data_IF_378471747295
#
_entry.id   IF_378471747295
#
_cell.length_a   1.000
_cell.length_b   1.000
_cell.length_c   1.000
_cell.angle_alpha   90.00
_cell.angle_beta   90.00
_cell.angle_gamma   90.00
#
_symmetry.space_group_name_H-M   'P 1'
#
loop_
_entity.id
_entity.type
_entity.pdbx_description
1 polymer ?
#
# COMPACT_ATOMS: atom_id res chain seq x y z
N UNK A 1 31.58 -12.44 2.43
CA UNK A 1 30.19 -12.12 1.86
C UNK A 1 29.50 -13.11 2.61
N UNK A 2 27.80 -13.38 3.16
CA UNK A 2 27.43 -14.52 3.76
C UNK A 2 26.58 -14.87 3.24
N UNK A 3 26.25 -16.18 2.79
CA UNK A 3 25.25 -16.98 2.08
C UNK A 3 23.89 -16.87 2.69
N UNK A 4 22.63 -16.47 2.40
CA UNK A 4 21.62 -16.12 2.91
C UNK A 4 20.76 -17.49 3.11
N UNK A 5 20.90 -18.49 2.68
CA UNK A 5 20.73 -19.58 2.78
C UNK A 5 21.42 -20.89 3.92
N UNK A 6 22.46 -20.47 4.50
CA UNK A 6 23.53 -21.56 5.18
C UNK A 6 24.28 -20.27 6.21
N UNK A 7 24.46 -19.31 5.90
CA UNK A 7 25.26 -18.44 6.42
C UNK A 7 26.73 -18.86 6.61
N UNK A 8 27.07 -20.02 5.65
CA UNK A 8 28.89 -19.35 5.36
C UNK A 8 29.33 -18.47 4.66
N UNK A 9 30.02 -18.23 5.05
CA UNK A 9 30.99 -17.25 4.38
C UNK A 9 31.78 -17.64 2.71
N UNK A 10 31.57 -16.36 2.27
CA UNK A 10 31.49 -16.91 0.86
C UNK A 10 32.80 -15.63 0.29
N UNK A 11 33.73 -15.22 0.99
CA UNK A 11 34.59 -14.10 0.15
C UNK A 11 35.30 -14.93 -0.72
N UNK A 12 35.77 -16.31 -0.79
CA UNK A 12 36.74 -16.73 -1.66
C UNK A 12 35.79 -17.59 -3.01
N UNK A 13 34.42 -16.90 -2.50
CA UNK A 13 33.59 -17.99 -3.81
C UNK A 13 32.68 -16.60 -4.75
N UNK A 14 33.37 -17.22 -6.32
CA UNK A 14 32.97 -15.79 -7.32
C UNK A 14 31.77 -15.61 -7.67
N UNK A 15 31.45 -14.34 -7.68
CA UNK A 15 29.93 -13.81 -8.56
C UNK A 15 29.45 -14.75 -9.30
N UNK A 16 28.36 -15.72 -8.86
CA UNK A 16 27.25 -15.91 -9.91
C UNK A 16 27.61 -17.78 -9.85
N UNK A 17 28.88 -18.29 -8.92
CA UNK A 17 29.21 -19.72 -8.64
C UNK A 17 27.59 -19.95 -7.54
N UNK A 18 27.73 -21.55 -7.15
CA UNK A 18 26.88 -21.95 -6.43
C UNK A 18 27.60 -21.54 -5.01
N UNK A 19 27.22 -21.58 -3.89
CA UNK A 19 26.94 -22.01 -2.39
C UNK A 19 27.77 -22.94 -2.25
N UNK A 20 29.51 -23.57 -1.97
CA UNK A 20 29.49 -24.65 -1.71
C UNK A 20 28.96 -25.67 -1.07
N UNK A 21 28.36 -24.96 -0.05
CA UNK A 21 28.07 -25.69 1.09
C UNK A 21 26.02 -26.16 1.05
N UNK A 22 25.63 -25.43 0.22
CA UNK A 22 23.89 -25.60 0.15
C UNK A 22 23.79 -25.46 -1.28
N UNK A 23 24.60 -24.88 -1.98
CA UNK A 23 24.00 -25.01 -3.66
C UNK A 23 23.49 -23.55 -4.03
N UNK A 24 23.12 -22.69 -3.42
CA UNK A 24 21.95 -21.75 -2.99
C UNK A 24 22.82 -21.28 -4.39
N UNK A 25 21.51 -20.40 -5.29
CA UNK A 25 22.57 -19.45 -6.32
C UNK A 25 21.63 -17.87 -6.29
N UNK A 26 21.68 -17.27 -5.49
CA UNK A 26 20.80 -15.97 -4.98
C UNK A 26 21.54 -15.02 -4.91
N UNK A 27 23.13 -15.43 -5.12
CA UNK A 27 23.97 -14.07 -4.82
C UNK A 27 23.94 -13.29 -5.91
N UNK A 28 23.00 -13.39 -7.43
CA UNK A 28 23.04 -12.58 -8.30
C UNK A 28 22.00 -10.97 -7.93
N UNK A 29 21.14 -11.37 -6.82
CA UNK A 29 20.16 -10.43 -7.10
C UNK A 29 20.67 -9.50 -6.06
N UNK A 30 21.27 -9.73 -4.68
CA UNK A 30 21.70 -8.59 -3.94
C UNK A 30 22.97 -7.73 -4.51
N UNK A 31 23.84 -7.91 -5.37
CA UNK A 31 24.99 -7.29 -6.10
C UNK A 31 24.70 -6.63 -7.23
N UNK A 32 23.37 -7.01 -8.09
CA UNK A 32 22.91 -6.71 -8.89
C UNK A 32 22.31 -4.86 -8.36
N UNK A 33 21.61 -5.01 -7.07
CA UNK A 33 20.90 -4.38 -6.54
C UNK A 33 21.87 -3.03 -5.82
N UNK A 34 23.48 -4.00 -5.32
CA UNK A 34 24.22 -3.01 -4.74
C UNK A 34 25.04 -2.46 -5.97
N UNK A 35 25.39 -2.81 -6.51
CA UNK A 35 26.16 -2.28 -8.13
C UNK A 35 25.08 -1.02 -8.47
N UNK A 36 23.75 -1.34 -8.62
CA UNK A 36 22.83 -0.45 -9.35
C UNK A 36 22.81 0.55 -8.47
N UNK A 37 22.62 0.57 -7.04
CA UNK A 37 23.19 1.64 -5.79
C UNK A 37 23.88 2.46 -6.15
N UNK A 38 25.08 1.65 -6.39
CA UNK A 38 26.98 2.54 -6.66
C UNK A 38 26.79 3.53 -7.54
N UNK A 39 26.12 2.58 -8.69
CA UNK A 39 26.08 3.50 -9.74
C UNK A 39 25.44 4.76 -9.90
N UNK A 40 24.02 4.72 -9.27
CA UNK A 40 23.26 6.13 -9.28
C UNK A 40 24.13 6.63 -7.99
N UNK A 41 24.97 6.22 -7.38
CA UNK A 41 25.48 7.07 -6.12
C UNK A 41 26.92 7.95 -7.58
N UNK A 42 27.96 7.40 -7.90
CA UNK A 42 28.39 7.68 -8.93
C UNK A 42 28.09 8.57 -10.41
N UNK A 43 26.99 8.57 -10.32
CA UNK A 43 26.27 9.51 -11.26
C UNK A 43 25.90 10.79 -10.27
N UNK A 44 26.94 11.42 -9.57
CA UNK A 44 26.71 12.84 -9.16
C UNK A 44 26.50 13.73 -10.92
N UNK A 45 25.76 13.58 -11.26
CA UNK A 45 24.85 14.21 -12.31
C UNK A 45 25.04 15.89 -12.13
N UNK A 46 25.67 16.62 -12.32
CA UNK A 46 25.63 18.27 -12.61
C UNK A 46 25.06 18.95 -13.47
N UNK A 47 23.69 17.84 -13.47
CA UNK A 47 22.07 18.18 -14.08
C UNK A 47 21.77 18.43 -13.44
N UNK A 48 21.12 19.87 -12.81
CA UNK A 48 19.59 19.66 -12.04
C UNK A 48 18.85 19.34 -12.99
N UNK A 49 18.53 18.08 -13.10
CA UNK A 49 17.29 17.24 -13.43
C UNK A 49 16.23 17.95 -12.37
N UNK A 50 15.43 18.92 -12.60
CA UNK A 50 14.82 19.43 -11.35
C UNK A 50 13.45 17.98 -10.85
N UNK A 51 13.62 17.59 -10.29
CA UNK A 51 12.72 16.66 -9.73
C UNK A 51 12.52 17.96 -8.52
N UNK A 52 11.17 18.38 -9.27
CA UNK A 52 9.72 18.86 -8.21
C UNK A 52 9.85 17.62 -7.19
N UNK A 53 9.92 17.33 -6.05
CA UNK A 53 9.33 16.80 -4.84
C UNK A 53 8.28 17.43 -4.43
N UNK A 54 7.62 16.38 -4.94
CA UNK A 54 5.82 16.97 -4.81
C UNK A 54 6.04 16.95 -2.78
N UNK A 55 5.44 17.64 -2.38
CA UNK A 55 4.95 17.30 -1.09
C UNK A 55 4.92 15.70 -0.47
N UNK A 56 5.49 14.92 0.42
CA UNK A 56 5.06 13.67 0.95
C UNK A 56 4.09 13.37 0.68
N UNK A 57 3.11 14.40 0.81
CA UNK A 57 1.19 13.64 1.14
C UNK A 57 1.01 13.86 -0.74
N UNK A 58 1.70 14.80 -1.28
CA UNK A 58 1.42 14.99 -2.44
C UNK A 58 1.52 13.28 -3.45
N UNK A 59 2.62 12.62 -3.25
CA UNK A 59 3.40 11.80 -3.87
C UNK A 59 2.40 10.64 -3.07
N UNK A 60 1.91 10.46 -1.87
CA UNK A 60 1.60 9.38 -1.52
C UNK A 60 0.16 9.23 -1.74
N UNK A 61 -0.84 10.93 -2.06
CA UNK A 61 -2.08 10.79 -3.26
C UNK A 61 -1.83 10.31 -4.55
N UNK A 62 -1.18 10.46 -5.00
CA UNK A 62 -0.54 10.32 -6.62
C UNK A 62 -0.65 8.62 -6.73
N UNK A 63 -0.08 8.25 -5.54
CA UNK A 63 0.26 6.89 -5.09
C UNK A 63 -1.01 5.70 -5.88
N UNK A 64 -2.27 6.15 -4.48
CA UNK A 64 -3.20 5.58 -4.14
C UNK A 64 -3.92 5.34 -5.72
N UNK A 65 -3.62 7.08 -6.05
CA UNK A 65 -4.67 7.18 -7.26
C UNK A 65 -4.33 6.33 -8.70
N UNK A 66 -3.13 5.68 -8.72
CA UNK A 66 -2.84 5.17 -9.70
C UNK A 66 -3.22 3.53 -9.56
N UNK A 67 -3.19 2.87 -8.41
CA UNK A 67 -3.88 1.92 -7.45
C UNK A 67 -5.19 2.00 -7.89
N UNK A 68 -5.90 3.10 -7.94
CA UNK A 68 -7.77 2.91 -7.62
C UNK A 68 -7.88 3.25 -9.18
N UNK A 69 -7.09 3.75 -10.30
CA UNK A 69 -7.15 4.16 -11.66
C UNK A 69 -7.12 2.45 -12.16
N UNK A 70 -6.23 1.70 -11.70
CA UNK A 70 -6.02 0.05 -11.89
C UNK A 70 -7.28 -1.08 -11.44
N UNK A 71 -7.66 -0.64 -10.46
CA UNK A 71 -8.78 -1.14 -9.83
C UNK A 71 -10.33 -0.82 -10.60
N UNK A 72 -10.40 0.43 -11.32
CA UNK A 72 -11.37 0.96 -12.00
C UNK A 72 -11.51 0.08 -13.53
N UNK A 73 -9.94 0.03 -14.10
CA UNK A 73 -9.60 -1.12 -15.24
C UNK A 73 -9.94 -2.31 -15.37
N UNK A 74 -9.80 -3.03 -14.17
CA UNK A 74 -9.94 -4.46 -13.93
C UNK A 74 -11.54 -4.14 -13.76
N UNK A 75 -12.29 -3.95 -13.14
CA UNK A 75 -13.89 -3.69 -12.70
C UNK A 75 -14.86 -3.45 -14.42
N UNK A 76 -14.20 -2.34 -14.99
CA UNK A 76 -14.48 -2.58 -16.53
C UNK A 76 -14.35 -3.81 -17.40
N UNK A 77 -13.49 -4.68 -17.34
CA UNK A 77 -12.58 -5.42 -17.87
C UNK A 77 -11.58 -5.10 -19.30
N UNK A 78 -11.25 -4.34 -18.73
CA UNK A 78 -10.32 -3.39 -19.66
C UNK A 78 -8.76 -4.02 -19.35
N UNK A 79 -8.47 -4.15 -18.07
CA UNK A 79 -7.44 -5.29 -17.85
C UNK A 79 -8.28 -6.25 -16.81
N UNK A 80 -7.49 -7.44 -17.08
CA UNK A 80 -7.52 -8.64 -16.59
C UNK A 80 -6.49 -9.41 -16.09
N UNK A 81 -6.36 -9.25 -14.39
CA UNK A 81 -5.16 -9.78 -13.85
C UNK A 81 -5.61 -11.04 -13.27
N UNK A 82 -4.21 -11.82 -12.88
CA UNK A 82 -4.62 -12.81 -12.05
C UNK A 82 -5.04 -12.31 -10.57
N UNK A 83 -5.70 -13.34 -9.75
CA UNK A 83 -6.29 -13.23 -8.61
C UNK A 83 -4.85 -12.74 -7.62
N UNK A 84 -4.11 -12.86 -7.47
CA UNK A 84 -2.48 -12.30 -6.67
C UNK A 84 -2.52 -10.82 -7.11
N UNK A 85 -2.18 -10.25 -8.65
CA UNK A 85 -2.07 -8.97 -9.00
C UNK A 85 -3.64 -8.10 -8.35
N UNK A 86 -4.60 -8.71 -8.79
CA UNK A 86 -5.79 -8.28 -7.81
C UNK A 86 -5.08 -7.62 -6.71
N UNK A 87 -5.16 -9.24 -5.61
CA UNK A 87 -4.72 -8.82 -4.36
C UNK A 87 -3.97 -7.77 -4.08
N UNK A 88 -2.92 -7.48 -4.77
CA UNK A 88 -1.94 -6.78 -4.64
C UNK A 88 -2.38 -5.19 -5.19
N UNK A 89 -3.32 -5.14 -5.78
CA UNK A 89 -3.70 -4.02 -6.18
C UNK A 89 -4.51 -3.79 -5.07
N UNK A 90 -5.37 -4.07 -5.08
CA UNK A 90 -6.19 -3.46 -3.44
C UNK A 90 -5.56 -3.08 -2.45
N UNK A 91 -4.87 -3.89 -1.83
CA UNK A 91 -4.01 -4.02 -0.85
C UNK A 91 -3.12 -2.81 -0.89
N UNK A 92 -2.52 -2.31 -1.92
CA UNK A 92 -1.77 -1.23 -2.09
C UNK A 92 -2.39 -0.23 -1.99
N UNK A 93 -3.74 0.00 -2.66
CA UNK A 93 -5.12 1.20 -2.43
C UNK A 93 -5.44 1.24 -1.05
N UNK A 94 -5.70 0.48 -0.48
CA UNK A 94 -6.19 0.53 0.87
C UNK A 94 -5.01 0.46 1.94
N UNK A 95 -4.35 0.48 1.95
CA UNK A 95 -2.50 0.66 2.20
C UNK A 95 -2.47 2.01 2.41
N UNK A 96 -2.73 2.76 0.93
CA UNK A 96 -2.44 4.07 0.68
C UNK A 96 -3.00 5.13 1.14
N UNK A 97 -4.39 4.79 1.02
CA UNK A 97 -6.03 5.44 1.53
C UNK A 97 -5.63 5.71 2.80
N UNK A 98 -5.39 4.64 3.69
CA UNK A 98 -4.99 4.93 5.15
C UNK A 98 -3.83 5.46 5.34
N UNK A 99 -2.41 5.25 4.65
CA UNK A 99 -1.29 5.96 5.20
C UNK A 99 -0.89 7.38 4.53
N UNK A 100 -2.25 8.32 3.83
CA UNK A 100 -2.40 9.44 3.75
C UNK A 100 -2.38 10.32 4.77
N UNK A 101 -3.29 9.15 5.97
CA UNK A 101 -3.51 9.98 6.95
C UNK A 101 -1.73 10.49 7.74
N UNK A 102 -1.07 9.63 7.53
CA UNK A 102 0.40 9.87 8.19
C UNK A 102 0.94 10.67 7.89
N UNK A 103 1.21 10.82 6.59
CA UNK A 103 1.76 11.93 5.57
C UNK A 103 1.50 13.34 5.44
N UNK A 104 -0.47 13.16 5.63
CA UNK A 104 -0.89 15.14 5.93
C UNK A 104 -0.72 15.51 7.49
N UNK A 105 -0.54 14.81 8.30
CA UNK A 105 -0.79 15.50 9.54
C UNK A 105 1.24 15.94 9.81
N UNK A 106 2.10 14.90 8.95
CA UNK A 106 3.51 15.23 9.24
C UNK A 106 4.08 16.41 8.66
N UNK A 107 3.08 16.63 7.17
CA UNK A 107 3.73 17.52 6.49
C UNK A 107 3.56 19.19 7.51
N UNK A 108 4.53 19.80 7.64
CA UNK A 108 4.82 20.60 8.34
C UNK A 108 4.46 21.95 7.45
N UNK A 109 4.60 22.01 5.83
CA UNK A 109 3.34 22.46 5.43
C UNK A 109 2.15 23.09 5.31
N UNK A 110 1.60 21.77 6.00
CA UNK A 110 -0.02 21.86 5.99
C UNK A 110 -0.84 22.31 7.86
N UNK A 111 -1.88 23.23 7.60
CA UNK A 111 -2.30 23.41 8.97
C UNK A 111 -2.99 22.13 10.09
N UNK A 112 -2.30 20.89 9.55
CA UNK A 112 -2.72 19.42 10.41
C UNK A 112 -2.39 19.57 10.73
N UNK A 113 -2.81 18.89 12.10
CA UNK A 113 -2.31 18.24 13.42
C UNK A 113 -3.15 16.51 13.69
N UNK A 114 -2.76 15.41 14.14
CA UNK A 114 -2.63 14.22 14.16
C UNK A 114 -3.95 14.00 14.99
N UNK A 115 -4.73 14.99 15.83
CA UNK A 115 -5.79 14.72 16.13
C UNK A 115 -7.20 15.52 15.32
N UNK A 116 -6.77 16.08 14.53
CA UNK A 116 -7.61 16.44 13.37
C UNK A 116 -8.10 15.45 12.76
N UNK A 117 -6.84 14.72 11.74
CA UNK A 117 -6.93 14.03 10.76
C UNK A 117 -7.54 12.35 11.45
N UNK A 118 -7.00 12.49 12.50
CA UNK A 118 -7.45 11.08 13.56
C UNK A 118 -9.30 11.48 13.57
N UNK A 119 -9.49 12.49 13.42
CA UNK A 119 -11.07 12.82 13.84
C UNK A 119 -12.04 12.60 12.65
N UNK A 120 -11.45 12.88 11.56
CA UNK A 120 -11.61 13.15 10.33
C UNK A 120 -12.42 11.50 9.56
N UNK A 121 -11.53 10.52 10.02
CA UNK A 121 -11.10 9.01 9.75
C UNK A 121 -12.30 8.23 10.97
N UNK A 122 -12.51 9.17 12.23
CA UNK A 122 -13.53 8.41 12.57
C UNK A 122 -15.29 9.02 12.53
N UNK A 123 -14.86 9.67 11.69
CA UNK A 123 -16.14 9.94 11.12
C UNK A 123 -16.68 9.76 9.91
N UNK A 124 -15.66 8.79 9.58
CA UNK A 124 -16.03 8.08 8.00
C UNK A 124 -15.45 6.27 8.27
N UNK A 125 -16.54 5.82 9.03
CA UNK A 125 -16.22 4.49 10.19
C UNK A 125 -16.33 3.67 8.68
N UNK A 126 -17.18 3.41 7.79
CA UNK A 126 -17.28 2.94 6.32
C UNK A 126 -16.91 2.63 5.43
N UNK A 127 -15.87 3.86 4.97
CA UNK A 127 -15.04 4.10 4.17
C UNK A 127 -13.47 4.45 4.96
N UNK A 128 -12.76 5.44 5.58
CA UNK A 128 -11.45 5.82 5.79
C UNK A 128 -11.28 4.66 7.06
N UNK A 129 -12.07 4.61 8.09
CA UNK A 129 -12.37 3.47 9.03
C UNK A 129 -11.92 2.53 8.33
N UNK A 130 -12.81 1.36 7.33
CA UNK A 130 -12.70 0.11 6.81
C UNK A 130 -11.07 -0.18 5.79
N UNK A 131 -10.56 1.32 5.49
CA UNK A 131 -9.00 1.28 5.44
C UNK A 131 -8.35 1.34 6.29
N UNK A 132 -8.36 1.91 7.70
CA UNK A 132 -7.84 2.12 8.51
C UNK A 132 -7.50 0.13 8.90
N UNK A 133 -8.82 -0.21 8.98
CA UNK A 133 -8.96 -1.40 9.46
C UNK A 133 -7.96 -2.73 9.11
N UNK A 134 -8.20 -2.52 7.66
CA UNK A 134 -7.61 -3.15 6.62
C UNK A 134 -6.45 -3.19 6.24
N UNK A 135 -5.85 -2.13 6.48
CA UNK A 135 -4.02 -1.87 6.89
C UNK A 135 -3.80 -2.31 8.50
N UNK A 136 -4.61 -1.90 8.83
CA UNK A 136 -4.12 -2.69 10.61
C UNK A 136 -4.29 -4.47 10.18
N UNK A 137 -5.09 -4.85 9.51
CA UNK A 137 -5.29 -6.61 9.38
C UNK A 137 -4.12 -7.28 9.10
N UNK A 138 -3.60 -6.37 7.94
CA UNK A 138 -2.00 -6.93 7.48
C UNK A 138 -1.19 -6.79 8.41
N UNK A 139 -0.97 -5.33 8.79
CA UNK A 139 0.03 -5.33 10.07
C UNK A 139 0.21 -6.55 10.91
N UNK A 140 -0.88 -6.68 11.63
CA UNK A 140 -0.54 -7.03 13.45
C UNK A 140 -1.79 -8.68 12.91
N UNK A 141 -0.88 -9.81 13.42
CA UNK A 141 -1.23 -11.14 13.32
C UNK A 141 -2.12 -11.20 14.61
N UNK A 142 -2.26 -10.31 15.65
CA UNK A 142 -2.76 -10.60 16.78
C UNK A 142 -2.99 -8.27 17.49
N UNK A 143 -4.23 -8.57 17.56
CA UNK A 143 -4.75 -7.29 17.64
C UNK A 143 -5.69 -7.54 19.26
N UNK A 144 -5.39 -6.59 19.99
CA UNK A 144 -5.94 -6.93 21.06
C UNK A 144 -6.47 -5.65 22.27
N UNK A 145 -7.50 -4.87 20.83
CA UNK A 145 -7.92 -3.87 21.49
C UNK A 145 -9.32 -4.00 20.96
N UNK A 146 -9.99 -3.99 22.22
CA UNK A 146 -11.58 -3.51 22.00
C UNK A 146 -11.66 -2.47 21.35
N UNK A 147 -13.29 -3.13 19.95
CA UNK A 147 -13.17 -2.31 19.49
C UNK A 147 -12.76 -1.86 17.67
N UNK A 148 -11.57 -2.97 17.75
CA UNK A 148 -11.29 -3.01 16.13
C UNK A 148 -11.53 -3.56 15.34
N UNK A 149 -11.86 -3.77 14.44
CA UNK A 149 -12.73 -4.27 13.33
C UNK A 149 -11.50 -5.16 12.71
N UNK A 150 -11.65 -6.23 12.30
CA UNK A 150 -11.12 -7.13 11.13
C UNK A 150 -11.50 -6.79 9.80
N UNK A 151 -10.60 -6.03 8.64
CA UNK A 151 -10.89 -6.15 7.29
C UNK A 151 -9.75 -7.28 6.61
N UNK A 152 -11.10 -7.75 5.26
CA UNK A 152 -9.91 -8.24 4.54
C UNK A 152 -10.63 -9.02 3.07
N UNK A 153 -9.78 -8.84 1.79
CA UNK A 153 -10.80 -9.75 1.01
C UNK A 153 -11.43 -10.75 1.45
N UNK A 154 -12.38 -10.83 0.25
CA UNK A 154 -13.43 -12.76 1.19
C UNK A 154 -13.43 -12.82 0.12
N UNK A 155 -14.04 -12.57 -1.22
CA UNK A 155 -14.09 -12.68 -2.54
C UNK A 155 -13.50 -11.98 -3.56
N UNK A 156 -13.05 -12.70 -4.89
CA UNK A 156 -12.48 -11.68 -6.14
C UNK A 156 -13.82 -12.80 -7.10
N UNK A 157 -14.50 -11.68 -7.35
CA UNK A 157 -15.62 -12.40 -8.96
C UNK A 157 -15.29 -12.18 -10.07
N UNK A 158 -15.21 -13.13 -10.84
CA UNK A 158 -14.43 -12.69 -12.23
C UNK A 158 -15.73 -13.36 -13.25
N UNK A 159 -15.92 -12.11 -13.98
CA UNK A 159 -17.18 -12.13 -15.48
C UNK A 159 -16.45 -11.77 -16.54
N UNK A 160 -17.39 -12.25 -17.59
CA UNK A 160 -17.43 -11.15 -18.75
C UNK A 160 -17.30 -9.70 -18.58
N UNK A 161 -17.52 -8.94 -17.60
CA UNK A 161 -17.56 -7.46 -17.52
C UNK A 161 -16.78 -7.02 -16.94
N UNK A 162 -15.26 -7.72 -16.24
CA UNK A 162 -14.41 -7.39 -15.53
C UNK A 162 -14.36 -8.17 -14.06
N UNK A 163 -13.49 -7.89 -13.36
CA UNK A 163 -13.57 -8.38 -11.77
C UNK A 163 -13.76 -7.36 -10.79
N UNK A 164 -14.80 -8.16 -9.73
CA UNK A 164 -15.21 -7.55 -8.30
C UNK A 164 -14.36 -8.00 -7.23
N UNK A 165 -13.73 -7.43 -6.68
CA UNK A 165 -13.16 -7.52 -5.09
C UNK A 165 -14.45 -7.13 -4.19
N UNK A 166 -14.64 -7.93 -3.48
CA UNK A 166 -15.70 -8.37 -1.93
C UNK A 166 -14.67 -7.81 -0.94
N UNK A 167 -14.94 -6.94 -0.06
CA UNK A 167 -14.10 -6.77 1.15
C UNK A 167 -14.95 -7.08 2.70
N UNK A 168 -14.86 -8.19 3.03
CA UNK A 168 -16.05 -8.30 4.43
C UNK A 168 -15.13 -7.67 5.48
N UNK A 169 -15.42 -7.05 6.80
CA UNK A 169 -15.44 -6.65 8.09
C UNK A 169 -16.34 -7.34 8.84
N UNK A 170 -15.75 -7.83 10.76
CA UNK A 170 -16.39 -7.47 11.41
C UNK A 170 -15.71 -7.11 12.36
N UNK A 171 -16.50 -7.00 13.94
CA UNK A 171 -15.41 -6.55 14.83
C UNK A 171 -14.48 -8.09 15.60
N UNK A 172 -13.63 -7.44 16.06
CA UNK A 172 -12.46 -8.76 16.14
C UNK A 172 -12.70 -9.48 17.29
N UNK A 173 -13.39 -8.67 18.33
CA UNK A 173 -13.98 -10.18 19.62
C UNK A 173 -15.01 -10.56 19.36
N UNK A 174 -15.50 -10.39 17.99
CA UNK A 174 -16.90 -11.58 17.05
C UNK A 174 -16.76 -12.15 16.67
N UNK A 175 -15.58 -13.41 16.78
CA UNK A 175 -15.21 -14.17 15.81
C UNK A 175 -16.14 -15.32 14.79
N UNK A 176 -17.14 -15.49 15.38
CA UNK A 176 -18.57 -15.87 14.96
C UNK A 176 -19.59 -15.40 14.20
N UNK A 177 -19.02 -14.11 14.18
CA UNK A 177 -20.22 -12.98 13.53
C UNK A 177 -19.92 -13.19 11.92
N UNK A 178 -20.85 -13.21 11.28
CA UNK A 178 -20.84 -12.99 9.63
C UNK A 178 -20.13 -11.94 9.21
N UNK A 179 -19.28 -11.74 8.00
CA UNK A 179 -18.79 -10.49 8.39
C UNK A 179 -19.47 -10.12 7.53
N UNK A 180 -19.76 -8.38 7.37
CA UNK A 180 -20.51 -7.26 6.57
C UNK A 180 -19.15 -7.47 5.30
N UNK A 181 -20.30 -7.27 4.23
CA UNK A 181 -19.53 -7.62 2.82
C UNK A 181 -20.20 -5.79 1.99
N UNK A 182 -18.84 -5.23 1.52
CA UNK A 182 -18.55 -3.95 0.80
C UNK A 182 -18.17 -4.39 -0.53
N UNK A 183 -18.77 -3.58 -1.77
CA UNK A 183 -17.60 -3.54 -2.67
C UNK A 183 -16.65 -2.61 -2.60
N UNK A 184 -15.37 -3.68 -2.76
CA UNK A 184 -14.25 -2.95 -2.57
C UNK A 184 -13.84 -1.59 -3.61
N UNK A 185 -14.11 -1.82 -4.87
CA UNK A 185 -14.00 -0.37 -5.91
C UNK A 185 -14.98 0.72 -5.00
N UNK A 186 -16.46 0.47 -4.75
CA UNK A 186 -17.12 1.38 -4.37
C UNK A 186 -16.63 1.99 -3.03
N UNK A 187 -15.77 0.99 -2.14
CA UNK A 187 -15.77 1.41 -0.86
C UNK A 187 -14.09 2.42 -0.64
N UNK A 188 -13.16 2.38 -2.11
CA UNK A 188 -12.13 3.20 -2.04
C UNK A 188 -12.38 4.30 -3.24
N UNK A 189 -13.23 4.43 -3.80
CA UNK A 189 -14.10 5.59 -4.27
C UNK A 189 -14.71 6.66 -3.32
N UNK A 190 -15.58 6.00 -2.07
CA UNK A 190 -16.35 6.58 -1.17
C UNK A 190 -14.95 7.77 -0.23
N UNK A 191 -13.73 6.58 0.27
CA UNK A 191 -12.58 7.05 0.93
C UNK A 191 -11.84 8.35 -0.17
N UNK A 192 -11.34 8.05 -1.07
CA UNK A 192 -11.01 9.17 -2.71
C UNK A 192 -12.12 10.58 -1.75
N UNK A 193 -13.31 10.18 -1.72
CA UNK A 193 -14.18 11.33 -2.05
C UNK A 193 -13.66 12.15 -0.65
N UNK A 194 -14.04 11.28 0.53
CA UNK A 194 -13.76 11.39 1.86
C UNK A 194 -12.58 12.11 2.03
N UNK A 195 -11.49 12.25 1.49
CA UNK A 195 -10.23 12.32 1.67
C UNK A 195 -10.03 13.75 0.84
N UNK A 196 -10.55 14.03 -0.53
CA UNK A 196 -11.08 15.28 -0.81
C UNK A 196 -11.56 15.94 -0.39
N UNK A 197 -12.63 15.62 0.01
CA UNK A 197 -13.92 16.46 1.33
C UNK A 197 -12.83 17.41 2.53
N UNK A 198 -12.14 16.36 2.69
CA UNK A 198 -11.16 17.16 4.18
C UNK A 198 -10.00 17.89 3.66
N UNK A 199 -9.47 17.56 2.43
CA UNK A 199 -8.78 18.63 1.91
C UNK A 199 -9.29 19.84 1.37
N UNK A 200 -10.28 20.32 0.83
CA UNK A 200 -10.79 21.20 0.10
C UNK A 200 -11.81 21.51 1.24
N UNK A 201 -11.70 21.00 3.19
CA UNK A 201 -12.22 21.58 3.97
C UNK A 201 -11.56 22.62 4.56
N UNK A 202 -9.81 22.42 4.40
CA UNK A 202 -8.83 22.45 5.00
C UNK A 202 -8.32 23.64 4.09
N UNK A 203 -8.58 23.41 2.93
CA UNK A 203 -7.90 24.93 1.78
C UNK A 203 -6.97 24.30 1.26
N UNK A 204 -6.60 22.86 1.28
CA UNK A 204 -5.60 22.26 0.44
C UNK A 204 -5.45 22.06 -0.81
N UNK A 205 -4.72 22.74 -1.78
CA UNK A 205 -5.15 22.26 -2.82
C UNK A 205 -4.49 20.24 -3.19
N UNK A 206 -5.68 19.80 -4.33
CA UNK A 206 -5.37 18.29 -4.55
C UNK A 206 -4.33 18.75 -5.57
N UNK A 207 -3.09 17.65 -5.36
CA UNK A 207 -2.28 17.75 -6.46
C UNK A 207 -3.12 17.07 -8.08
N UNK A 208 -2.44 18.11 -8.68
CA UNK A 208 -3.14 17.26 -10.35
C UNK A 208 -2.01 16.58 -11.08
#
# INVERSE_FOLDING_TARGET
MICPDCQQDLDDVSVGDPCPQCGGKRRSAVLQAQATMAAVSAMSVTGSIGYSLEPGWAYQWNGFQRHLARLREQYQGIRILGNVDVEQTVHSLFLGLYHLYDWLYQDSALPLTEPTVKAWINQNPDSLGLCRDYANTWKHTKRNQSGSRIAQIIRIESGSNGQKVMIGYRPWDQPNQPMTEVDGLAAAEQSEQDWHDFLKMHGISIPS
#
